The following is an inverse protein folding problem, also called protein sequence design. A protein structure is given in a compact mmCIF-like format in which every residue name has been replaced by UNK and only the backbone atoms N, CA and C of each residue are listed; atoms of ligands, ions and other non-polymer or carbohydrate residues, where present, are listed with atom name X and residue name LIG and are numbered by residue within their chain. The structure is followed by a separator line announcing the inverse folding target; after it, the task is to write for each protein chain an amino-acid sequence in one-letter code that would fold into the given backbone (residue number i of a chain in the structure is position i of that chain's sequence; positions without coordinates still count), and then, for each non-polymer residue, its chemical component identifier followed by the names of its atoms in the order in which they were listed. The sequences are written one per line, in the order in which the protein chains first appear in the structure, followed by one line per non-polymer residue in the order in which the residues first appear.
data_IF_693133227440
#
_entry.id   IF_693133227440
#
_cell.length_a   1.000
_cell.length_b   1.000
_cell.length_c   1.000
_cell.angle_alpha   90.00
_cell.angle_beta   90.00
_cell.angle_gamma   90.00
#
_symmetry.space_group_name_H-M   'P 1'
#
loop_
_entity.id
_entity.type
_entity.pdbx_description
1 polymer ?
#
# COMPACT_ATOMS: atom_id res chain seq x y z
N UNK A 1 -1.18 -40.67 61.28
CA UNK A 1 -0.31 -40.38 60.21
C UNK A 1 -1.17 -40.54 58.49
N UNK A 2 -2.53 -39.80 58.45
CA UNK A 2 -2.83 -39.82 57.02
C UNK A 2 -2.27 -38.77 56.47
N UNK A 3 -1.32 -39.04 55.42
CA UNK A 3 -1.67 -38.11 54.08
C UNK A 3 -2.27 -38.17 53.12
N UNK A 4 -2.91 -36.94 52.82
CA UNK A 4 -3.83 -36.75 51.88
C UNK A 4 -2.67 -36.65 50.19
N UNK A 5 -3.35 -38.13 49.62
CA UNK A 5 -2.64 -37.93 48.62
C UNK A 5 -2.73 -36.72 47.54
N UNK A 6 -3.05 -35.53 47.20
CA UNK A 6 -3.39 -34.54 46.17
C UNK A 6 -3.53 -35.62 44.72
N UNK A 7 -4.79 -35.69 44.05
CA UNK A 7 -5.02 -35.95 43.11
C UNK A 7 -5.28 -34.95 42.28
N UNK A 8 -4.41 -35.73 41.03
CA UNK A 8 -4.80 -34.85 39.41
C UNK A 8 -5.36 -34.01 39.29
N UNK A 9 -3.81 -32.76 38.60
CA UNK A 9 -4.53 -31.53 37.95
C UNK A 9 -5.03 -32.10 36.71
N UNK A 10 -6.70 -32.33 36.58
CA UNK A 10 -6.64 -32.67 35.08
C UNK A 10 -6.09 -31.70 34.01
N UNK A 11 -5.95 -32.33 32.94
CA UNK A 11 -4.99 -31.30 31.59
C UNK A 11 -6.18 -30.38 31.21
N UNK A 12 -6.51 -29.03 31.98
CA UNK A 12 -7.09 -28.73 30.91
C UNK A 12 -6.56 -28.26 29.88
N UNK A 13 -7.15 -28.61 28.32
CA UNK A 13 -6.95 -28.32 27.17
C UNK A 13 -6.76 -26.57 27.23
N UNK A 14 -5.98 -26.39 26.63
CA UNK A 14 -5.63 -24.51 26.52
C UNK A 14 -7.16 -24.04 25.63
N UNK A 15 -7.48 -23.11 25.95
CA UNK A 15 -8.11 -22.38 24.68
C UNK A 15 -7.67 -22.65 23.44
N UNK A 16 -8.18 -22.20 22.61
CA UNK A 16 -8.54 -22.39 21.20
C UNK A 16 -7.13 -21.19 20.73
N UNK A 17 -7.56 -19.97 21.51
CA UNK A 17 -6.60 -18.56 21.08
C UNK A 17 -4.95 -18.99 21.60
N UNK A 18 -5.02 -19.30 22.78
CA UNK A 18 -3.66 -19.67 23.26
C UNK A 18 -2.77 -20.85 22.72
N UNK A 19 -3.52 -21.77 22.95
CA UNK A 19 -3.11 -22.65 21.77
C UNK A 19 -2.51 -22.60 20.30
N UNK A 20 -3.16 -21.74 19.60
CA UNK A 20 -2.75 -20.81 18.59
C UNK A 20 -1.77 -19.94 18.48
N UNK A 21 -1.57 -19.38 19.88
CA UNK A 21 -0.11 -18.83 19.81
C UNK A 21 1.31 -20.21 20.13
N UNK A 22 0.71 -20.54 21.15
CA UNK A 22 1.91 -21.96 21.25
C UNK A 22 2.15 -22.22 19.56
N UNK A 23 1.18 -22.91 18.87
CA UNK A 23 1.05 -23.00 17.38
C UNK A 23 2.31 -22.19 16.53
N UNK A 24 1.90 -21.11 16.63
CA UNK A 24 2.48 -20.12 15.88
C UNK A 24 4.11 -19.94 16.22
N UNK A 25 4.40 -20.66 17.77
CA UNK A 25 6.00 -20.71 17.99
C UNK A 25 6.67 -21.87 17.67
N UNK A 26 5.37 -23.01 17.84
CA UNK A 26 6.37 -24.15 16.68
C UNK A 26 7.04 -23.74 15.51
N UNK A 27 7.84 -24.67 15.43
CA UNK A 27 8.97 -24.89 13.69
C UNK A 27 7.74 -24.73 12.58
N UNK A 28 6.69 -25.21 12.39
CA UNK A 28 5.93 -25.07 11.70
C UNK A 28 4.89 -24.01 11.46
N UNK A 29 4.39 -23.14 12.74
CA UNK A 29 3.50 -21.94 12.51
C UNK A 29 4.57 -20.87 12.52
N UNK A 30 5.79 -21.08 13.26
CA UNK A 30 7.05 -20.00 13.06
C UNK A 30 7.71 -19.69 11.66
N UNK A 31 7.80 -20.83 10.66
CA UNK A 31 7.94 -20.72 9.55
C UNK A 31 6.77 -19.73 8.34
N UNK A 32 5.82 -20.10 8.83
CA UNK A 32 4.42 -19.87 8.02
C UNK A 32 4.42 -18.55 8.40
N UNK A 33 4.80 -18.22 9.71
CA UNK A 33 4.51 -16.62 10.07
C UNK A 33 5.43 -15.82 9.92
N UNK A 34 6.70 -16.25 9.73
CA UNK A 34 7.98 -15.39 8.96
C UNK A 34 7.60 -15.26 7.57
N UNK A 35 7.03 -16.39 6.58
CA UNK A 35 7.00 -16.37 5.12
C UNK A 35 6.35 -15.21 5.08
N UNK A 36 4.80 -14.88 5.81
CA UNK A 36 3.97 -14.28 6.00
C UNK A 36 4.11 -12.73 5.62
N UNK A 37 5.24 -12.45 7.38
CA UNK A 37 5.73 -11.13 7.13
C UNK A 37 6.74 -10.73 6.02
N UNK A 38 7.51 -11.43 5.68
CA UNK A 38 8.30 -10.92 5.38
C UNK A 38 7.92 -11.21 3.47
N UNK A 39 6.95 -11.63 3.22
CA UNK A 39 5.92 -11.30 2.10
C UNK A 39 5.00 -10.27 1.88
N UNK A 40 4.72 -9.84 3.06
CA UNK A 40 3.72 -8.20 3.19
C UNK A 40 4.67 -7.27 2.85
N UNK A 41 5.75 -7.40 3.24
CA UNK A 41 7.29 -6.49 3.46
C UNK A 41 7.32 -6.15 1.89
N UNK A 42 7.41 -7.44 1.04
CA UNK A 42 7.72 -7.58 0.12
C UNK A 42 6.61 -6.85 -0.68
N UNK A 43 5.28 -7.29 -0.31
CA UNK A 43 4.15 -6.39 -1.42
C UNK A 43 4.29 -5.42 -1.20
N UNK A 44 4.51 -4.30 -0.18
CA UNK A 44 4.73 -2.72 0.36
C UNK A 44 5.64 -2.34 -0.71
N UNK A 45 6.73 -2.51 -0.92
CA UNK A 45 7.98 -2.87 -1.30
C UNK A 45 7.45 -2.64 -3.17
N UNK A 46 6.77 -3.92 -3.14
CA UNK A 46 6.39 -3.67 -4.86
C UNK A 46 4.84 -2.37 -5.04
N UNK A 47 4.69 -2.09 -3.86
CA UNK A 47 3.40 -1.48 -4.33
C UNK A 47 4.12 0.13 -4.18
N UNK A 48 5.11 0.81 -3.82
CA UNK A 48 6.14 1.82 -3.54
C UNK A 48 6.70 1.50 -5.10
N UNK A 49 7.37 0.77 -5.31
CA UNK A 49 7.96 0.53 -6.75
C UNK A 49 7.27 1.08 -7.91
N UNK A 50 5.91 -0.04 -7.75
CA UNK A 50 4.87 0.42 -8.96
C UNK A 50 4.35 2.46 -8.92
N UNK A 51 4.49 2.83 -7.74
CA UNK A 51 3.91 4.33 -7.42
C UNK A 51 4.96 5.08 -8.49
N UNK A 52 6.37 4.72 -7.96
CA UNK A 52 7.66 5.40 -8.65
C UNK A 52 7.74 5.34 -10.33
N UNK A 53 7.75 4.16 -10.38
CA UNK A 53 7.43 3.85 -12.22
C UNK A 53 6.39 4.36 -12.71
N UNK A 54 5.54 4.35 -12.21
CA UNK A 54 4.00 4.84 -12.99
C UNK A 54 4.06 6.60 -12.92
N UNK A 55 5.06 6.71 -12.44
CA UNK A 55 5.07 8.44 -11.97
C UNK A 55 5.92 9.02 -13.07
N UNK A 56 7.23 7.73 -13.11
CA UNK A 56 8.32 7.89 -14.01
C UNK A 56 7.80 8.21 -15.70
N UNK A 57 6.74 7.02 -15.34
CA UNK A 57 5.95 6.57 -17.43
C UNK A 57 5.64 7.76 -17.09
N UNK A 58 4.36 8.91 -16.52
CA UNK A 58 4.17 9.74 -16.83
C UNK A 58 4.50 10.94 -17.55
N UNK A 59 6.20 11.28 -16.62
CA UNK A 59 7.24 12.21 -16.80
C UNK A 59 7.84 11.85 -18.23
N UNK A 60 7.62 10.54 -18.34
CA UNK A 60 8.42 10.57 -19.83
C UNK A 60 7.40 10.81 -21.11
N UNK A 61 6.06 9.95 -20.66
CA UNK A 61 4.54 10.66 -21.70
C UNK A 61 5.03 12.08 -21.95
N UNK A 62 4.85 13.17 -20.96
CA UNK A 62 4.58 14.70 -21.54
C UNK A 62 6.04 14.72 -22.09
N UNK A 63 7.58 14.31 -21.41
CA UNK A 63 9.05 14.59 -22.36
C UNK A 63 8.50 14.39 -23.40
N UNK A 64 7.95 13.24 -24.13
CA UNK A 64 7.72 12.43 -25.48
C UNK A 64 6.87 13.53 -26.32
N UNK A 65 5.71 13.98 -25.78
CA UNK A 65 4.85 14.69 -26.52
C UNK A 65 5.50 16.44 -26.07
N UNK A 66 5.66 16.98 -25.92
CA UNK A 66 6.52 17.92 -25.54
C UNK A 66 7.92 18.11 -26.78
N UNK A 67 8.98 17.15 -26.98
CA UNK A 67 9.95 16.70 -27.78
C UNK A 67 9.35 16.09 -28.71
N UNK A 68 8.34 15.98 -29.07
CA UNK A 68 7.61 15.37 -30.08
C UNK A 68 6.76 16.94 -30.86
N UNK A 69 6.26 17.47 -30.41
CA UNK A 69 5.78 18.92 -31.06
C UNK A 69 6.87 19.87 -31.07
N UNK A 70 8.33 19.94 -30.44
CA UNK A 70 8.92 21.06 -30.95
C UNK A 70 9.45 20.68 -32.36
N UNK A 71 10.00 19.43 -32.30
CA UNK A 71 9.96 17.96 -33.49
C UNK A 71 9.53 18.77 -34.89
N UNK A 72 7.71 18.92 -34.38
CA UNK A 72 6.82 19.10 -35.05
C UNK A 72 6.61 20.83 -36.08
N UNK A 73 7.00 21.46 -34.81
CA UNK A 73 7.39 23.09 -35.12
C UNK A 73 8.72 23.03 -36.23
N UNK A 74 9.69 22.68 -35.90
CA UNK A 74 11.10 22.82 -36.51
C UNK A 74 10.62 22.27 -38.02
N UNK A 75 9.95 20.67 -37.88
CA UNK A 75 10.00 20.56 -39.42
C UNK A 75 8.84 21.71 -40.24
N UNK A 76 7.86 22.22 -39.77
CA UNK A 76 6.77 23.00 -40.57
C UNK A 76 7.89 23.94 -40.83
N UNK A 77 8.37 24.63 -39.95
CA UNK A 77 9.23 26.09 -39.97
C UNK A 77 10.14 25.86 -41.40
N UNK A 78 11.12 24.52 -41.43
CA UNK A 78 11.76 24.28 -42.47
C UNK A 78 11.07 24.15 -44.23
N UNK A 79 9.60 23.63 -43.57
CA UNK A 79 8.83 23.33 -44.77
C UNK A 79 8.28 25.21 -45.25
N UNK A 80 8.16 25.89 -44.56
CA UNK A 80 7.72 27.13 -44.83
C UNK A 80 8.79 27.78 -44.99
N UNK A 81 10.18 27.42 -44.97
CA UNK A 81 11.27 28.32 -45.47
C UNK A 81 12.01 27.28 -47.09
N UNK A 82 10.96 26.04 -47.72
CA UNK A 82 11.73 25.54 -48.44
C UNK A 82 12.79 24.81 -48.56
N UNK A 83 13.12 24.84 -47.50
CA UNK A 83 14.64 23.58 -47.49
C UNK A 83 14.07 22.25 -46.74
N UNK A 84 13.70 21.57 -48.15
CA UNK A 84 13.32 20.04 -47.70
C UNK A 84 14.28 19.08 -47.67
N UNK A 85 15.69 19.66 -47.93
CA UNK A 85 16.83 18.77 -48.13
C UNK A 85 17.59 18.64 -46.58
N UNK A 86 17.90 19.40 -46.07
CA UNK A 86 18.46 19.72 -44.67
C UNK A 86 18.21 19.57 -43.58
N UNK A 87 18.35 18.13 -42.81
CA UNK A 87 17.87 18.15 -41.38
C UNK A 87 19.19 19.11 -40.44
N UNK A 88 18.59 19.80 -39.72
CA UNK A 88 19.54 20.70 -38.56
C UNK A 88 19.94 19.65 -38.11
N UNK A 89 21.54 19.95 -37.10
CA UNK A 89 21.87 19.21 -35.67
C UNK A 89 20.81 18.95 -34.58
N UNK A 90 19.63 20.32 -34.46
CA UNK A 90 18.81 20.29 -33.48
C UNK A 90 17.74 19.48 -33.93
N UNK A 91 17.45 18.92 -34.52
CA UNK A 91 15.87 18.34 -35.30
C UNK A 91 16.76 16.99 -35.22
N UNK A 92 18.19 16.80 -35.48
CA UNK A 92 19.12 15.58 -35.24
C UNK A 92 18.74 14.55 -33.68
N UNK A 93 18.87 15.75 -32.98
CA UNK A 93 19.21 15.79 -31.41
C UNK A 93 17.91 15.34 -30.80
N UNK A 94 16.98 15.76 -31.09
CA UNK A 94 15.34 15.51 -30.93
C UNK A 94 14.46 14.65 -31.29
N UNK A 95 15.06 14.02 -32.54
CA UNK A 95 14.80 12.60 -33.05
C UNK A 95 15.44 11.50 -32.06
N UNK A 96 16.67 11.84 -31.85
CA UNK A 96 17.07 10.69 -31.00
C UNK A 96 16.98 10.73 -29.75
N UNK A 97 16.54 12.14 -29.20
CA UNK A 97 15.78 12.42 -27.79
C UNK A 97 14.81 11.69 -27.96
N UNK A 98 13.88 11.76 -28.51
CA UNK A 98 12.43 11.28 -28.70
C UNK A 98 12.55 9.52 -28.86
N UNK A 99 13.07 9.01 -29.52
CA UNK A 99 13.79 7.85 -29.78
C UNK A 99 14.22 6.60 -28.68
N UNK A 100 14.92 7.73 -27.61
CA UNK A 100 15.50 7.65 -26.69
C UNK A 100 14.85 7.40 -25.36
N UNK A 101 14.12 8.33 -25.14
CA UNK A 101 12.62 8.93 -24.44
C UNK A 101 11.28 7.38 -24.24
N UNK A 102 10.66 7.00 -26.07
CA UNK A 102 10.26 6.27 -26.43
C UNK A 102 10.47 4.44 -25.54
N UNK A 103 12.25 4.55 -25.85
CA UNK A 103 12.69 3.22 -25.24
C UNK A 103 12.45 2.95 -23.85
N UNK A 104 13.13 3.82 -23.17
CA UNK A 104 12.40 3.98 -21.33
C UNK A 104 11.42 3.46 -20.83
N UNK A 105 10.08 4.25 -21.92
CA UNK A 105 9.02 4.52 -21.55
C UNK A 105 8.46 2.98 -21.35
N UNK A 106 9.08 2.44 -22.85
CA UNK A 106 8.57 0.81 -22.90
C UNK A 106 9.11 0.21 -22.38
N UNK A 107 10.32 0.11 -21.49
CA UNK A 107 10.91 -1.14 -20.56
C UNK A 107 10.38 -0.36 -19.45
N UNK A 108 10.35 0.89 -18.92
CA UNK A 108 9.69 0.79 -17.72
C UNK A 108 8.39 0.38 -17.22
N UNK A 109 7.37 0.30 -18.67
CA UNK A 109 5.62 0.15 -18.95
C UNK A 109 5.79 -1.49 -18.80
N UNK A 110 6.87 -2.11 -19.49
CA UNK A 110 6.90 -3.60 -19.38
C UNK A 110 7.50 -4.15 -17.66
N UNK A 111 8.36 -2.93 -16.69
CA UNK A 111 8.25 -3.06 -15.23
C UNK A 111 7.45 -3.03 -14.53
N UNK A 112 6.60 -2.15 -14.85
CA UNK A 112 5.21 -1.72 -14.11
C UNK A 112 4.60 -2.80 -14.40
N UNK A 113 4.24 -3.77 -15.48
CA UNK A 113 3.46 -5.03 -16.15
C UNK A 113 3.92 -6.37 -14.54
N UNK A 114 5.14 -6.59 -14.96
CA UNK A 114 5.70 -7.47 -14.40
C UNK A 114 5.85 -6.79 -12.52
N UNK A 115 5.81 -5.99 -11.94
CA UNK A 115 6.12 -5.83 -11.05
C UNK A 115 4.28 -5.71 -10.28
N UNK A 116 3.13 -5.53 -10.80
CA UNK A 116 1.66 -5.82 -11.01
C UNK A 116 1.51 -6.72 -10.64
N UNK A 117 1.66 -7.81 -11.44
CA UNK A 117 1.73 -9.71 -11.58
C UNK A 117 2.86 -9.72 -10.09
N UNK A 118 3.82 -9.83 -10.15
CA UNK A 118 4.51 -10.40 -9.06
C UNK A 118 3.79 -9.46 -7.45
N UNK A 119 3.07 -8.46 -7.84
CA UNK A 119 2.77 -8.36 -6.14
C UNK A 119 1.11 -8.63 -6.06
N UNK A 120 0.03 -9.10 -7.33
CA UNK A 120 -0.75 -9.70 -7.36
C UNK A 120 -0.14 -11.33 -6.79
N UNK A 121 0.58 -11.60 -6.66
CA UNK A 121 1.29 -13.43 -6.87
C UNK A 121 1.43 -13.44 -5.13
N UNK A 122 1.96 -12.34 -5.48
CA UNK A 122 2.24 -12.43 -3.75
C UNK A 122 1.49 -12.69 -2.56
N UNK A 123 0.74 -11.41 -3.10
CA UNK A 123 -0.40 -11.41 -2.10
C UNK A 123 -1.64 -13.01 -2.06
N UNK A 124 -1.89 -13.19 -3.22
CA UNK A 124 -2.10 -14.85 -3.19
C UNK A 124 -1.23 -15.65 -2.38
N UNK A 125 -0.01 -15.54 -2.24
CA UNK A 125 0.80 -16.55 -1.35
C UNK A 125 0.69 -16.61 -0.20
N UNK A 126 0.65 -15.66 0.13
CA UNK A 126 -0.02 -14.73 1.34
C UNK A 126 -1.26 -15.45 2.16
N UNK A 127 -2.24 -15.44 1.35
CA UNK A 127 -3.79 -15.46 1.37
C UNK A 127 -3.65 -17.12 1.60
N UNK A 128 -2.88 -17.72 1.00
CA UNK A 128 -2.49 -19.51 0.59
C UNK A 128 -1.95 -19.87 2.01
N UNK A 129 -1.00 -18.88 2.51
CA UNK A 129 0.09 -19.03 3.89
C UNK A 129 -0.89 -19.20 5.13
N UNK A 130 -1.60 -18.05 5.16
CA UNK A 130 -2.34 -17.50 5.99
C UNK A 130 -3.77 -18.77 6.47
N UNK A 131 -4.04 -19.60 5.19
CA UNK A 131 -4.86 -20.84 5.06
C UNK A 131 -4.55 -21.85 5.41
N UNK A 132 -2.94 -21.92 5.19
CA UNK A 132 -2.19 -22.95 5.87
C UNK A 132 -1.59 -23.21 7.22
N UNK A 133 -1.38 -22.08 7.90
CA UNK A 133 -1.24 -21.65 9.06
C UNK A 133 -2.55 -21.96 9.63
N UNK A 134 -3.68 -21.55 9.74
CA UNK A 134 -5.30 -22.30 10.14
C UNK A 134 -5.38 -23.40 10.41
N UNK A 135 -4.92 -24.68 8.94
CA UNK A 135 -5.50 -26.04 8.27
C UNK A 135 -4.54 -26.58 9.12
N UNK A 136 -3.24 -26.17 9.63
CA UNK A 136 -2.26 -26.87 9.87
C UNK A 136 -2.21 -26.87 11.56
N UNK A 137 -2.12 -25.42 11.96
CA UNK A 137 -2.91 -25.16 13.54
C UNK A 137 -4.00 -26.20 13.82
N UNK A 138 -5.42 -26.39 13.31
CA UNK A 138 -7.18 -27.49 13.52
C UNK A 138 -5.99 -28.62 13.76
N UNK A 139 -5.33 -29.14 12.98
CA UNK A 139 -4.64 -30.35 12.97
C UNK A 139 -3.64 -30.83 13.95
N UNK A 140 -3.15 -29.77 14.13
CA UNK A 140 -2.25 -30.33 15.35
C UNK A 140 -3.04 -29.96 16.89
N UNK A 141 -4.06 -28.88 17.05
CA UNK A 141 -5.09 -28.69 17.84
C UNK A 141 -5.91 -30.45 18.33
N UNK A 142 -6.26 -30.52 17.07
CA UNK A 142 -7.09 -31.67 17.25
C UNK A 142 -6.29 -33.08 17.53
N UNK A 143 -4.87 -33.37 17.05
CA UNK A 143 -4.04 -34.18 17.64
C UNK A 143 -3.65 -34.11 19.09
N UNK A 144 -3.42 -32.93 19.84
CA UNK A 144 -2.90 -32.55 21.24
C UNK A 144 -4.57 -33.24 21.89
N UNK A 145 -5.77 -32.91 21.66
CA UNK A 145 -6.86 -33.31 21.79
C UNK A 145 -6.85 -34.25 22.22
N UNK A 146 -6.46 -35.64 21.09
CA UNK A 146 -6.47 -36.77 21.06
C UNK A 146 -5.32 -37.64 21.66
N UNK A 147 -4.92 -36.77 22.32
CA UNK A 147 -3.13 -37.18 22.55
C UNK A 147 -3.55 -37.28 24.21
N UNK A 148 -4.62 -35.62 24.60
CA UNK A 148 -5.04 -35.55 26.40
C UNK A 148 -6.11 -36.13 26.96
N UNK A 149 -7.01 -36.80 25.90
CA UNK A 149 -8.06 -36.62 26.64
C UNK A 149 -8.79 -38.33 25.44
N UNK A 150 -8.38 -39.86 25.72
CA UNK A 150 -9.19 -40.43 25.18
C UNK A 150 -10.13 -40.89 24.87
N UNK A 151 -10.64 -40.72 23.79
CA UNK A 151 -11.79 -41.46 23.24
C UNK A 151 -12.99 -40.20 23.56
N UNK A 152 -12.93 -39.28 23.30
CA UNK A 152 -14.51 -38.33 23.17
C UNK A 152 -14.71 -38.17 22.14
N UNK A 153 -15.97 -38.74 21.15
CA UNK A 153 -16.18 -38.06 20.41
C UNK A 153 -16.41 -36.97 20.45
N UNK A 154 -16.07 -36.10 19.63
CA UNK A 154 -16.31 -34.39 19.47
C UNK A 154 -17.57 -34.97 18.64
N UNK A 155 -18.60 -34.59 19.40
CA UNK A 155 -20.13 -34.52 18.77
C UNK A 155 -19.88 -32.91 18.17
N UNK A 156 -19.93 -32.82 16.64
CA UNK A 156 -20.17 -31.35 15.46
C UNK A 156 -21.22 -31.14 16.50
N UNK A 157 -21.68 -30.68 17.54
CA UNK A 157 -22.61 -29.79 17.85
C UNK A 157 -22.49 -28.46 17.04
N UNK A 158 -23.43 -28.94 15.91
CA UNK A 158 -23.62 -27.67 15.05
C UNK A 158 -24.35 -26.66 15.71
N UNK A 159 -23.45 -25.73 16.58
CA UNK A 159 -24.64 -24.66 17.24
C UNK A 159 -24.53 -23.69 15.95
N UNK A 160 -25.94 -24.06 16.12
CA UNK A 160 -26.94 -23.26 15.00
C UNK A 160 -26.46 -21.57 15.18
N UNK A 161 -26.74 -20.57 13.94
CA UNK A 161 -25.95 -19.60 13.66
C UNK A 161 -26.47 -18.47 14.46
N UNK A 162 -25.78 -18.15 15.76
CA UNK A 162 -25.83 -16.29 16.35
C UNK A 162 -24.42 -15.78 15.65
N UNK A 163 -25.43 -14.73 15.41
CA UNK A 163 -25.29 -13.78 14.57
C UNK A 163 -24.21 -12.60 14.34
N UNK A 164 -22.63 -13.88 15.43
CA UNK A 164 -21.44 -12.96 15.83
C UNK A 164 -20.87 -13.24 13.69
N UNK A 165 -21.12 -11.78 13.18
CA UNK A 165 -20.70 -11.98 11.61
C UNK A 165 -19.41 -11.67 12.15
N UNK A 166 -18.75 -12.75 12.80
CA UNK A 166 -17.16 -12.73 11.96
C UNK A 166 -16.80 -12.26 10.66
N UNK A 167 -16.89 -11.16 10.59
CA UNK A 167 -16.12 -10.26 9.19
C UNK A 167 -15.04 -10.96 8.96
N UNK A 168 -15.00 -12.12 8.34
CA UNK A 168 -13.70 -12.82 7.88
C UNK A 168 -12.91 -11.91 6.95
N UNK A 169 -12.09 -11.58 7.57
CA UNK A 169 -10.84 -10.56 6.81
C UNK A 169 -9.84 -9.39 7.45
N UNK A 170 -10.00 -9.18 8.76
CA UNK A 170 -9.72 -7.60 9.12
C UNK A 170 -9.05 -7.75 10.76
N UNK A 171 -9.62 -9.05 11.50
CA UNK A 171 -9.68 -8.59 12.88
C UNK A 171 -8.56 -9.15 13.48
N UNK A 172 -7.61 -10.15 12.60
CA UNK A 172 -6.20 -11.39 13.25
C UNK A 172 -5.27 -10.46 12.81
N UNK A 173 -5.35 -9.93 11.94
CA UNK A 173 -4.27 -8.95 10.92
C UNK A 173 -3.93 -7.63 11.82
N UNK A 174 -4.38 -7.44 13.07
CA UNK A 174 -4.13 -6.37 13.92
C UNK A 174 -2.26 -6.25 14.60
N UNK A 175 -2.03 -7.30 14.75
CA UNK A 175 -0.60 -7.65 15.11
C UNK A 175 0.62 -7.27 14.15
N UNK A 176 -0.08 -6.67 12.78
CA UNK A 176 1.14 -6.54 11.99
C UNK A 176 0.87 -5.28 11.01
N UNK A 177 0.10 -4.52 11.53
CA UNK A 177 -0.14 -3.30 11.22
C UNK A 177 1.28 -2.31 11.78
N UNK A 178 1.40 -1.75 11.01
CA UNK A 178 2.40 -0.10 11.57
C UNK A 178 1.77 0.50 12.90
N UNK A 179 1.99 1.28 13.47
CA UNK A 179 1.73 1.74 14.46
C UNK A 179 0.42 3.00 13.53
N UNK A 180 0.96 3.12 12.93
CA UNK A 180 0.52 4.51 12.39
C UNK A 180 -0.88 3.86 11.60
N UNK A 181 -0.67 2.85 10.52
CA UNK A 181 -1.50 1.57 10.37
C UNK A 181 -2.33 1.47 11.18
N UNK A 182 -2.74 0.98 12.17
CA UNK A 182 -3.12 0.42 13.15
C UNK A 182 -3.83 1.92 14.09
N UNK A 183 -3.85 2.47 13.58
CA UNK A 183 -4.36 3.63 14.31
C UNK A 183 -5.61 4.17 13.32
N UNK A 184 -4.95 4.07 11.91
CA UNK A 184 -5.78 4.35 11.06
C UNK A 184 -7.15 3.69 11.12
N UNK A 185 -6.87 2.30 10.69
CA UNK A 185 -8.13 1.23 11.25
C UNK A 185 -9.22 1.15 12.52
N UNK A 186 -8.37 1.45 13.27
CA UNK A 186 -8.97 1.48 14.58
C UNK A 186 -9.81 3.10 14.27
N UNK A 187 -9.45 4.25 13.91
CA UNK A 187 -9.99 5.21 13.72
C UNK A 187 -11.26 5.39 12.43
N UNK A 188 -10.75 4.44 11.47
CA UNK A 188 -12.10 4.40 10.93
C UNK A 188 -13.08 3.35 11.11
N UNK A 189 -12.71 2.40 11.85
CA UNK A 189 -13.73 1.29 12.41
C UNK A 189 -15.26 2.36 13.45
N UNK A 190 -14.35 3.48 14.18
CA UNK A 190 -15.23 3.75 15.25
C UNK A 190 -16.05 4.90 14.54
N UNK A 191 -15.43 5.70 13.25
CA UNK A 191 -16.73 6.24 12.52
C UNK A 191 -17.05 5.37 11.39
N UNK A 192 -16.91 4.16 11.43
CA UNK A 192 -18.06 3.37 10.41
C UNK A 192 -18.97 2.74 11.37
N UNK A 193 -18.91 2.81 12.85
CA UNK A 193 -19.79 2.58 13.88
C UNK A 193 -20.89 3.64 14.59
N UNK A 194 -20.06 4.86 14.54
CA UNK A 194 -20.87 6.12 14.48
C UNK A 194 -21.61 6.69 13.28
N UNK A 195 -20.71 6.72 12.07
CA UNK A 195 -21.57 7.13 10.88
C UNK A 195 -21.15 6.37 9.63
N UNK A 196 -21.66 5.29 9.13
CA UNK A 196 -21.37 4.47 8.04
C UNK A 196 -21.33 5.69 6.50
N UNK A 197 -21.59 6.48 6.70
CA UNK A 197 -22.29 7.37 5.56
C UNK A 197 -21.15 8.13 5.49
N UNK A 198 -20.17 8.51 6.59
CA UNK A 198 -18.80 9.77 6.69
C UNK A 198 -17.98 8.80 6.05
N UNK A 199 -17.62 7.09 6.34
CA UNK A 199 -16.58 6.59 5.73
C UNK A 199 -15.70 7.27 4.45
N UNK A 200 -17.16 7.66 3.27
CA UNK A 200 -16.47 8.42 2.26
C UNK A 200 -15.35 9.24 2.25
N UNK A 201 -16.20 10.66 3.11
CA UNK A 201 -15.87 11.62 3.55
C UNK A 201 -14.68 11.58 4.29
N UNK A 202 -14.17 10.50 5.18
CA UNK A 202 -13.30 10.68 5.65
C UNK A 202 -11.98 9.99 5.23
N UNK A 203 -11.85 8.95 4.55
CA UNK A 203 -11.26 8.63 3.31
C UNK A 203 -10.38 9.42 2.42
N UNK A 204 -12.01 10.40 1.75
CA UNK A 204 -11.22 11.41 0.87
C UNK A 204 -10.37 12.11 1.62
N UNK A 205 -10.82 13.00 2.94
CA UNK A 205 -10.43 14.24 3.93
C UNK A 205 -9.04 13.44 4.09
N UNK A 206 -8.42 12.40 3.99
CA UNK A 206 -7.41 11.89 5.02
C UNK A 206 -6.38 11.98 3.74
N UNK A 207 -6.80 11.52 2.39
CA UNK A 207 -6.11 11.75 1.31
C UNK A 207 -5.79 13.53 0.72
N UNK A 208 -6.74 14.31 0.79
CA UNK A 208 -6.91 15.40 0.64
C UNK A 208 -5.60 16.09 1.78
N UNK A 209 -5.65 15.51 3.02
CA UNK A 209 -4.61 15.88 3.94
C UNK A 209 -3.17 15.90 4.00
N UNK A 210 -3.23 14.55 3.19
CA UNK A 210 -1.23 13.84 2.64
C UNK A 210 -1.24 14.26 1.25
N UNK A 211 -2.27 14.88 0.49
CA UNK A 211 -1.83 15.52 -0.69
C UNK A 211 -1.55 17.41 -0.23
N UNK A 212 -1.73 17.46 0.61
CA UNK A 212 -1.56 19.12 0.75
C UNK A 212 -0.13 19.23 1.44
N UNK A 213 -0.06 17.93 2.94
CA UNK A 213 1.12 18.26 3.34
C UNK A 213 2.48 17.65 2.50
N UNK A 214 2.27 17.20 1.44
CA UNK A 214 2.97 16.95 0.28
C UNK A 214 3.45 17.98 -1.06
N UNK A 215 2.65 19.34 -1.00
CA UNK A 215 2.54 20.58 -1.20
C UNK A 215 3.26 21.54 -0.82
N UNK A 216 4.20 21.75 0.08
CA UNK A 216 4.09 22.94 0.58
C UNK A 216 5.84 23.22 0.09
N UNK A 217 6.10 24.27 -0.50
CA UNK A 217 7.77 25.01 -0.87
C UNK A 217 8.12 24.76 0.24
N UNK A 218 9.43 24.31 0.91
CA UNK A 218 10.35 24.97 1.60
C UNK A 218 11.00 26.25 1.20
N UNK A 219 10.38 27.53 1.61
CA UNK A 219 11.01 28.79 0.69
C UNK A 219 10.38 30.09 1.21
N UNK A 220 11.01 30.30 2.39
CA UNK A 220 11.80 31.87 2.01
C UNK A 220 10.95 33.11 2.59
N UNK A 221 11.26 33.81 3.72
CA UNK A 221 11.37 35.50 3.28
C UNK A 221 10.61 35.99 3.47
N UNK A 222 9.99 36.56 4.51
CA UNK A 222 8.99 38.09 4.44
C UNK A 222 9.91 39.08 4.71
N UNK A 223 10.59 39.98 3.88
CA UNK A 223 10.77 41.27 4.22
C UNK A 223 9.41 42.22 3.88
N UNK A 224 9.41 42.95 5.16
CA UNK A 224 8.22 43.94 5.01
C UNK A 224 7.88 45.06 3.83
N UNK A 225 6.84 45.33 3.44
CA UNK A 225 6.79 46.12 2.33
C UNK A 225 6.85 47.67 2.73
N UNK A 226 7.66 48.18 1.80
CA UNK A 226 8.04 49.38 1.76
C UNK A 226 6.53 50.05 1.32
N UNK A 227 6.24 51.38 1.95
CA UNK A 227 4.84 52.44 1.50
C UNK A 227 5.36 53.52 0.59
N UNK A 228 4.90 53.55 -0.55
CA UNK A 228 5.11 54.26 -1.69
C UNK A 228 4.00 55.35 -1.57
N UNK A 229 4.05 56.33 -0.88
CA UNK A 229 2.96 57.55 -0.83
C UNK A 229 3.07 58.66 -2.35
N UNK A 230 1.98 58.06 -2.76
CA UNK A 230 1.90 59.46 -3.67
C UNK A 230 1.17 60.90 -3.95
N UNK A 231 2.09 61.91 -3.92
CA UNK A 231 1.51 62.76 -4.07
C UNK A 231 1.80 64.15 -5.48
N UNK A 232 0.96 63.91 -6.44
CA UNK A 232 1.17 65.06 -7.30
C UNK A 232 -0.15 65.68 -7.63
N UNK A 233 -0.19 67.20 -6.88
CA UNK A 233 -1.12 68.12 -6.62
C UNK A 233 -0.56 68.76 -8.04
N UNK A 234 -1.03 69.44 -8.61
CA UNK A 234 -1.69 70.46 -9.73
C UNK A 234 -1.64 71.82 -8.77
N UNK A 235 -0.96 72.47 -9.82
CA UNK A 235 -1.39 73.77 -9.80
C UNK A 235 -0.23 74.90 -9.41
N UNK A 236 0.05 76.32 -9.71
CA UNK A 236 -0.34 77.50 -9.72
C UNK A 236 0.79 78.34 -10.54
N UNK A 237 0.41 79.15 -11.71
CA UNK A 237 1.03 80.34 -12.07
C UNK A 237 1.89 81.24 -11.55
N UNK A 238 2.66 81.82 -11.52
CA UNK A 238 2.82 83.27 -12.57
C UNK A 238 4.40 83.11 -13.01
#
# INVERSE_FOLDING_TARGET
MGGAISAGGAGELPDKNTAFLEFKKSNAGAKLTSFIKTSQEDVLVKKRRITEVGTTINQLKQHIDASSAELQRLRNERLSRGDDDVVDEQEFQLVAAVKETKGQYRSLYDELTSLKDKRDMAVRSIDAAKRQLVEDYESWYRQQCEQLGGGGTISSHHNSPSKHQWTSGAAALDDDLDEGERFEALELHRVMDDDPESVAFYTAKKVATTRLNQQAPVGGGRGGPTVGGGGNARARKH
#
